data_IF_132890755874
#
_entry.id   IF_132890755874
#
_cell.length_a   1.000
_cell.length_b   1.000
_cell.length_c   1.000
_cell.angle_alpha   90.00
_cell.angle_beta   90.00
_cell.angle_gamma   90.00
#
_symmetry.space_group_name_H-M   'P 1'
#
loop_
_entity.id
_entity.type
_entity.pdbx_description
1 polymer ?
#
# COMPACT_ATOMS: atom_id res chain seq x y z
N UNK A 1 -24.13 13.21 -12.49
CA UNK A 1 -23.01 13.43 -11.65
C UNK A 1 -22.18 13.00 -12.17
N UNK A 2 -21.42 13.38 -12.25
CA UNK A 2 -19.62 12.58 -13.45
C UNK A 2 -19.34 11.94 -12.19
N UNK A 3 -19.48 10.15 -12.27
CA UNK A 3 -18.56 9.34 -11.40
C UNK A 3 -17.44 10.01 -11.72
N UNK A 4 -16.28 10.27 -10.44
CA UNK A 4 -14.97 10.49 -10.76
C UNK A 4 -14.87 9.13 -10.34
N UNK A 5 -14.32 8.33 -11.45
CA UNK A 5 -13.68 7.33 -11.11
C UNK A 5 -12.32 7.16 -10.79
N UNK A 6 -11.60 6.42 -9.77
CA UNK A 6 -9.93 6.28 -9.16
C UNK A 6 -9.68 5.59 -8.38
N UNK A 7 -8.96 5.64 -7.99
CA UNK A 7 -7.95 4.92 -7.16
C UNK A 7 -7.34 5.15 -5.80
N UNK A 8 -7.09 5.09 -4.67
CA UNK A 8 -7.10 5.40 -3.24
C UNK A 8 -5.87 4.63 -3.19
N UNK A 9 -4.44 4.67 -3.42
CA UNK A 9 -3.46 4.22 -3.02
C UNK A 9 -2.52 3.92 -1.85
N UNK A 10 -2.14 2.97 -1.12
CA UNK A 10 -1.65 3.04 0.13
C UNK A 10 -0.53 1.96 -0.50
N UNK A 11 0.41 3.06 -0.26
CA UNK A 11 1.67 2.47 -0.76
C UNK A 11 2.36 2.43 1.02
N UNK A 12 3.19 1.12 0.99
CA UNK A 12 4.30 0.74 2.30
C UNK A 12 5.35 0.17 1.61
N UNK A 13 6.64 1.30 2.18
CA UNK A 13 8.12 1.49 1.16
C UNK A 13 8.93 0.75 2.34
N UNK A 14 9.99 0.30 1.88
CA UNK A 14 11.10 -0.39 2.54
C UNK A 14 12.35 -0.25 1.58
N UNK A 15 13.39 -0.31 2.47
CA UNK A 15 14.94 -0.58 1.83
C UNK A 15 14.85 -1.62 0.58
N UNK A 16 16.18 -1.58 0.11
CA UNK A 16 16.10 -3.26 -0.97
C UNK A 16 16.09 -4.19 -0.05
N UNK A 17 14.85 -4.89 -0.50
CA UNK A 17 14.54 -6.68 0.05
C UNK A 17 14.72 -7.95 -0.40
N UNK A 18 16.01 -8.24 0.19
CA UNK A 18 16.02 -9.35 0.44
C UNK A 18 15.02 -10.61 0.99
N UNK A 19 13.97 -9.76 1.33
CA UNK A 19 13.05 -10.43 2.24
C UNK A 19 11.25 -9.94 1.97
N UNK A 20 11.58 -9.57 0.34
CA UNK A 20 10.16 -9.12 -0.16
C UNK A 20 9.26 -10.19 0.07
N UNK A 21 9.47 -11.35 -0.37
CA UNK A 21 8.59 -12.39 -0.21
C UNK A 21 7.85 -13.07 1.04
N UNK A 22 8.88 -12.71 1.87
CA UNK A 22 8.51 -12.94 3.19
C UNK A 22 7.87 -11.94 3.66
N UNK A 23 8.07 -11.08 3.40
CA UNK A 23 7.10 -9.49 4.15
C UNK A 23 5.90 -9.49 3.43
N UNK A 24 5.82 -9.70 2.09
CA UNK A 24 4.58 -9.50 1.21
C UNK A 24 3.96 -10.59 2.03
N UNK A 25 4.43 -12.04 2.50
CA UNK A 25 3.21 -12.91 2.66
C UNK A 25 2.56 -12.55 4.75
N UNK A 26 3.54 -11.94 5.39
CA UNK A 26 2.99 -11.16 6.32
C UNK A 26 2.17 -10.19 6.14
N UNK A 27 2.06 -9.31 5.17
CA UNK A 27 0.95 -8.77 4.57
C UNK A 27 -0.08 -9.26 4.21
N UNK A 28 -0.16 -10.62 3.54
CA UNK A 28 -1.19 -11.44 3.23
C UNK A 28 -2.33 -12.14 4.22
N UNK A 29 -1.27 -12.74 5.39
CA UNK A 29 -1.61 -12.94 6.51
C UNK A 29 -2.47 -12.60 6.92
N UNK A 30 -1.90 -10.79 7.82
CA UNK A 30 -2.77 -9.89 8.16
C UNK A 30 -3.97 -9.53 7.62
N UNK A 31 -4.07 -9.44 5.72
CA UNK A 31 -5.57 -9.54 5.21
C UNK A 31 -6.33 -10.56 5.23
N UNK A 32 -5.77 -11.53 5.33
CA UNK A 32 -6.61 -12.79 5.41
C UNK A 32 -7.15 -12.78 6.71
N UNK A 33 -6.60 -12.24 7.68
CA UNK A 33 -7.46 -12.32 9.12
C UNK A 33 -8.31 -11.29 8.69
N UNK A 34 -8.16 -10.19 7.91
CA UNK A 34 -9.29 -9.14 7.50
C UNK A 34 -10.36 -9.49 6.58
N UNK A 35 -10.63 -10.91 6.39
CA UNK A 35 -11.70 -11.63 5.52
C UNK A 35 -11.53 -11.43 4.09
N UNK A 36 -10.28 -11.35 3.78
CA UNK A 36 -9.87 -11.21 1.98
C UNK A 36 -9.03 -12.11 2.34
N UNK A 37 -8.59 -12.70 0.77
CA UNK A 37 -8.15 -14.02 0.18
C UNK A 37 -7.49 -13.56 -1.74
N UNK A 38 -6.24 -13.97 -1.66
CA UNK A 38 -5.93 -13.57 -2.69
C UNK A 38 -6.62 -14.72 -3.60
N UNK A 39 -6.99 -13.97 -4.86
CA UNK A 39 -7.73 -14.76 -6.39
C UNK A 39 -6.99 -15.14 -7.24
N UNK A 40 -6.00 -14.52 -7.49
CA UNK A 40 -4.98 -14.52 -8.93
C UNK A 40 -3.60 -13.49 -8.53
N UNK A 41 -2.67 -14.04 -9.19
CA UNK A 41 -1.56 -13.26 -9.52
C UNK A 41 -1.01 -13.35 -10.98
N UNK A 42 -0.44 -12.24 -11.42
CA UNK A 42 -0.18 -12.04 -12.25
C UNK A 42 1.11 -11.25 -12.84
N UNK A 43 2.02 -11.96 -13.30
CA UNK A 43 3.80 -11.10 -13.08
C UNK A 43 4.01 -10.71 -14.36
N UNK A 44 4.82 -9.87 -14.89
CA UNK A 44 5.61 -9.72 -16.33
C UNK A 44 6.72 -10.36 -16.47
N UNK A 45 7.34 -11.20 -17.55
CA UNK A 45 8.66 -11.95 -18.19
C UNK A 45 9.76 -10.81 -18.17
N UNK A 46 8.98 -9.81 -18.68
CA UNK A 46 9.81 -8.70 -19.65
C UNK A 46 9.81 -6.70 -19.01
N UNK A 47 10.59 -6.37 -18.82
CA UNK A 47 10.68 -4.84 -18.15
C UNK A 47 9.64 -4.08 -19.06
N UNK A 48 9.34 -4.20 -20.21
CA UNK A 48 8.34 -3.24 -21.07
C UNK A 48 6.89 -3.67 -20.81
N UNK A 49 6.62 -4.86 -20.08
CA UNK A 49 5.26 -5.48 -19.48
C UNK A 49 4.41 -6.43 -20.57
N UNK A 50 4.81 -6.64 -21.81
CA UNK A 50 4.49 -6.96 -23.01
C UNK A 50 3.96 -8.33 -22.56
N UNK A 51 4.46 -9.42 -22.19
CA UNK A 51 4.66 -10.59 -21.31
C UNK A 51 4.27 -11.08 -20.44
N UNK A 52 3.28 -11.65 -20.44
CA UNK A 52 2.84 -11.61 -18.59
C UNK A 52 2.15 -13.09 -18.60
N UNK A 53 2.53 -13.94 -17.24
CA UNK A 53 2.44 -14.83 -16.42
C UNK A 53 1.26 -14.73 -16.00
N UNK A 54 -0.24 -15.45 -16.08
CA UNK A 54 -1.26 -15.54 -14.87
C UNK A 54 -1.94 -16.73 -14.65
N UNK A 55 -1.70 -16.76 -13.40
CA UNK A 55 -2.86 -17.81 -12.70
C UNK A 55 -3.23 -17.96 -11.36
N UNK A 56 -4.80 -18.22 -11.09
CA UNK A 56 -5.60 -18.84 -9.76
C UNK A 56 -4.58 -19.06 -8.37
N UNK A 57 -4.62 -18.43 -7.48
CA UNK A 57 -4.10 -18.78 -6.40
C UNK A 57 -5.13 -19.41 -5.25
N UNK A 58 -5.19 -20.47 -5.22
CA UNK A 58 -5.99 -21.21 -4.23
C UNK A 58 -5.13 -21.30 -2.65
N UNK A 59 -6.22 -21.13 -1.98
CA UNK A 59 -5.90 -21.19 -0.06
C UNK A 59 -4.61 -20.26 0.72
N UNK A 60 -4.87 -19.43 -0.37
CA UNK A 60 -3.58 -18.38 0.01
C UNK A 60 -2.18 -18.11 -0.35
N UNK A 61 -1.91 -19.64 -0.80
CA UNK A 61 -0.57 -19.90 -1.17
C UNK A 61 0.27 -19.33 -2.28
N UNK A 62 0.77 -18.52 -2.23
CA UNK A 62 2.12 -17.62 -2.95
C UNK A 62 3.28 -18.39 -3.09
N UNK A 63 3.80 -18.73 -4.32
CA UNK A 63 4.96 -18.93 -4.82
C UNK A 63 6.31 -18.15 -4.82
N UNK A 64 7.18 -18.54 -4.85
CA UNK A 64 8.62 -17.57 -4.98
C UNK A 64 8.35 -17.39 -6.29
N UNK A 65 8.05 -18.15 -6.82
CA UNK A 65 8.62 -17.50 -8.46
C UNK A 65 7.46 -16.70 -8.95
N UNK A 66 6.42 -16.49 -7.99
CA UNK A 66 5.40 -15.29 -8.29
C UNK A 66 5.84 -13.84 -8.45
N UNK A 67 7.22 -14.00 -7.59
CA UNK A 67 8.25 -12.54 -7.16
C UNK A 67 9.20 -12.45 -8.26
N UNK A 68 9.07 -13.30 -9.24
CA UNK A 68 10.41 -13.20 -10.40
C UNK A 68 9.91 -12.33 -11.39
N UNK A 69 9.15 -11.50 -11.23
CA UNK A 69 8.70 -10.71 -12.74
C UNK A 69 9.06 -9.23 -12.39
N UNK A 70 9.67 -9.00 -13.53
CA UNK A 70 9.53 -7.51 -13.30
C UNK A 70 8.70 -6.41 -12.49
N UNK A 71 7.55 -6.23 -12.76
CA UNK A 71 5.96 -6.01 -12.27
C UNK A 71 5.11 -7.49 -11.89
N UNK A 72 4.72 -7.44 -10.54
CA UNK A 72 3.72 -8.42 -10.16
C UNK A 72 2.31 -8.05 -9.53
N UNK A 73 1.75 -8.47 -9.93
CA UNK A 73 -0.12 -7.59 -9.15
C UNK A 73 -0.78 -9.36 -8.63
N UNK A 74 -1.40 -8.82 -7.52
CA UNK A 74 -1.85 -9.84 -7.08
C UNK A 74 -3.62 -8.93 -6.60
N UNK A 75 -4.64 -10.08 -7.20
CA UNK A 75 -6.10 -9.40 -7.02
C UNK A 75 -6.42 -10.33 -5.63
N UNK A 76 -6.83 -9.35 -5.16
CA UNK A 76 -7.98 -10.24 -3.98
C UNK A 76 -8.98 -9.71 -3.99
N UNK A 77 -10.26 -10.50 -3.30
CA UNK A 77 -11.54 -10.50 -2.92
C UNK A 77 -11.99 -10.65 -1.22
N UNK A 78 -12.95 -10.01 -1.07
CA UNK A 78 -13.11 -10.00 0.40
C UNK A 78 -14.62 -11.10 0.47
N UNK A 79 -14.50 -11.85 1.33
CA UNK A 79 -15.30 -13.07 1.86
C UNK A 79 -16.23 -12.53 1.49
N UNK A 80 -17.28 -11.02 1.52
CA UNK A 80 -18.52 -10.72 1.58
C UNK A 80 -18.33 -10.03 -0.10
N UNK A 81 -19.69 -10.22 -0.69
CA UNK A 81 -19.82 -10.32 -2.43
C UNK A 81 -20.21 -9.00 -2.36
N UNK A 82 -19.83 -7.72 -1.48
CA UNK A 82 -20.42 -6.29 -1.55
C UNK A 82 -19.20 -5.40 -1.52
N UNK A 83 -17.59 -6.31 -1.13
CA UNK A 83 -16.39 -5.67 -1.34
C UNK A 83 -15.84 -5.95 -2.78
N UNK A 84 -15.70 -4.52 -3.52
CA UNK A 84 -14.76 -4.81 -4.50
C UNK A 84 -13.13 -5.66 -4.56
N UNK A 85 -12.73 -6.04 -5.49
CA UNK A 85 -11.25 -6.65 -5.72
C UNK A 85 -10.70 -5.26 -4.90
N UNK A 86 -9.54 -5.72 -4.68
CA UNK A 86 -8.35 -4.83 -4.13
C UNK A 86 -7.29 -5.47 -5.16
N UNK A 87 -6.21 -4.66 -5.65
CA UNK A 87 -4.97 -5.21 -6.08
C UNK A 87 -3.58 -4.73 -5.56
N UNK A 88 -2.92 -5.52 -5.19
CA UNK A 88 -1.62 -5.15 -4.66
C UNK A 88 -0.76 -5.34 -5.85
N UNK A 89 0.63 -4.11 -5.78
CA UNK A 89 1.23 -4.39 -7.36
C UNK A 89 2.76 -3.89 -6.19
N UNK A 90 3.30 -5.05 -6.49
CA UNK A 90 5.04 -4.99 -6.23
C UNK A 90 5.39 -4.09 -7.04
N UNK A 91 6.06 -2.34 -6.59
CA UNK A 91 6.90 -1.55 -7.35
C UNK A 91 8.37 -2.22 -7.26
N UNK A 92 9.22 -2.38 -7.82
CA UNK A 92 10.90 -2.87 -7.57
C UNK A 92 11.58 -1.00 -8.00
N UNK A 93 11.94 -0.43 -7.70
CA UNK A 93 12.72 0.71 -7.65
C UNK A 93 14.11 0.69 -7.38
N UNK A 94 15.04 1.05 -7.95
CA UNK A 94 16.81 1.20 -7.62
C UNK A 94 16.84 1.65 -6.15
N UNK A 95 17.25 0.73 -5.41
CA UNK A 95 17.32 0.85 -3.93
C UNK A 95 16.22 0.90 -3.47
N UNK A 96 14.87 0.69 -3.67
CA UNK A 96 13.86 0.28 -2.69
C UNK A 96 12.93 -0.29 -3.61
N UNK A 97 11.84 -0.79 -2.56
CA UNK A 97 10.63 -1.43 -2.96
C UNK A 97 9.46 -1.23 -2.45
N UNK A 98 8.36 -1.14 -3.10
CA UNK A 98 7.04 -0.83 -2.15
C UNK A 98 6.07 -1.90 -3.05
N UNK A 99 5.30 -1.77 -1.88
CA UNK A 99 3.75 -2.67 -2.29
C UNK A 99 2.84 -1.32 -2.65
N UNK A 100 1.78 -1.61 -3.36
CA UNK A 100 0.77 -0.63 -3.75
C UNK A 100 -0.34 -1.08 -4.06
N UNK A 101 -1.06 -0.73 -2.69
CA UNK A 101 -2.45 -1.47 -2.69
C UNK A 101 -3.71 -0.74 -3.25
N UNK A 102 -4.04 -0.77 -4.41
CA UNK A 102 -5.01 0.41 -5.13
C UNK A 102 -6.65 -0.56 -4.55
N UNK A 103 -7.72 0.86 -3.78
CA UNK A 103 -8.90 0.53 -3.56
C UNK A 103 -9.77 1.44 -4.50
N UNK A 104 -10.94 1.10 -4.24
CA UNK A 104 -11.49 1.83 -5.29
C UNK A 104 -12.18 3.34 -4.69
N UNK A 105 -11.76 3.97 -5.36
CA UNK A 105 -12.38 5.36 -4.68
C UNK A 105 -13.69 5.76 -3.95
N UNK A 106 -14.32 5.42 -5.08
CA UNK A 106 -15.84 5.03 -4.12
C UNK A 106 -16.40 4.77 -2.98
N UNK A 107 -15.59 3.54 -2.27
CA UNK A 107 -15.64 2.80 -1.18
C UNK A 107 -15.28 3.68 -0.20
N UNK A 108 -13.93 4.48 -0.54
CA UNK A 108 -13.08 4.82 0.54
C UNK A 108 -13.53 6.72 0.98
N UNK A 109 -14.31 7.04 -0.03
CA UNK A 109 -14.84 8.60 0.34
C UNK A 109 -15.91 8.30 0.47
N UNK A 110 -17.19 7.73 0.39
CA UNK A 110 -18.30 7.04 0.68
C UNK A 110 -18.69 6.89 2.49
N UNK A 111 -17.36 6.73 3.32
CA UNK A 111 -17.30 6.53 4.09
C UNK A 111 -16.17 6.95 5.28
N UNK A 112 -16.34 8.19 5.71
CA UNK A 112 -15.29 8.84 6.27
C UNK A 112 -14.29 8.47 7.79
N UNK A 113 -14.65 7.05 7.71
CA UNK A 113 -14.48 5.96 8.69
C UNK A 113 -12.64 5.02 7.84
N UNK A 114 -13.12 4.92 6.59
CA UNK A 114 -12.50 3.64 6.34
C UNK A 114 -11.31 3.96 5.98
N UNK A 115 -10.81 5.56 5.89
CA UNK A 115 -9.05 6.41 5.92
C UNK A 115 -8.95 5.82 7.22
N UNK A 116 -9.46 6.10 8.40
CA UNK A 116 -8.97 5.92 9.73
C UNK A 116 -8.43 4.50 10.15
N UNK A 117 -9.53 3.46 8.88
CA UNK A 117 -9.04 2.68 9.57
C UNK A 117 -7.85 1.72 8.87
N UNK A 118 -8.25 2.74 7.70
CA UNK A 118 -6.45 2.16 6.74
C UNK A 118 -4.51 2.59 7.57
N UNK A 119 -5.23 3.59 7.88
CA UNK A 119 -4.50 4.09 8.88
C UNK A 119 -3.86 2.96 10.11
N UNK A 120 -4.90 2.87 10.82
CA UNK A 120 -5.01 2.14 11.97
C UNK A 120 -4.26 0.47 11.59
N UNK A 121 -4.68 -0.05 10.48
CA UNK A 121 -4.00 -1.33 9.69
C UNK A 121 -2.95 -0.78 9.31
N UNK A 122 -2.05 0.19 9.26
CA UNK A 122 -0.60 0.73 8.27
C UNK A 122 0.09 0.61 10.16
N UNK A 123 -0.45 1.17 11.25
CA UNK A 123 0.19 1.41 11.91
C UNK A 123 0.33 -0.66 12.48
N UNK A 124 -0.54 -1.39 12.39
CA UNK A 124 -0.72 -2.89 13.39
C UNK A 124 0.12 -3.52 12.21
N UNK A 125 0.28 -3.35 11.04
CA UNK A 125 1.33 -3.71 10.22
C UNK A 125 3.07 -3.29 10.67
N UNK A 126 3.16 -2.48 11.17
CA UNK A 126 4.36 -1.53 11.42
C UNK A 126 4.95 -2.33 12.65
N UNK A 127 3.85 -2.97 13.78
CA UNK A 127 4.23 -3.87 14.79
C UNK A 127 4.54 -5.42 14.05
N UNK A 128 4.21 -5.74 12.96
CA UNK A 128 4.47 -6.97 12.14
C UNK A 128 5.60 -6.89 11.60
N UNK A 129 6.35 -5.66 10.35
CA UNK A 129 7.13 -5.92 9.94
C UNK A 129 7.44 -3.95 9.39
N UNK A 130 8.67 -3.65 9.84
CA UNK A 130 9.24 -2.42 9.80
C UNK A 130 9.16 -1.91 8.06
N UNK A 131 8.53 -0.90 8.35
CA UNK A 131 8.94 -0.05 6.37
C UNK A 131 9.30 1.41 7.02
N UNK A 132 9.89 1.48 6.09
CA UNK A 132 10.45 3.17 5.82
C UNK A 132 9.44 4.34 5.91
N UNK A 133 8.54 4.03 4.93
CA UNK A 133 7.35 5.18 5.26
C UNK A 133 6.06 4.11 4.45
N UNK A 134 4.99 4.91 5.16
CA UNK A 134 3.61 4.67 4.34
C UNK A 134 3.05 5.38 3.71
N UNK A 135 1.99 5.81 3.02
CA UNK A 135 1.29 6.95 2.24
C UNK A 135 -0.12 6.41 1.91
N UNK A 136 -1.35 7.04 2.08
CA UNK A 136 -2.57 7.12 1.84
C UNK A 136 -2.37 8.54 0.58
N UNK A 137 -2.88 7.87 -0.53
CA UNK A 137 -3.18 9.29 -1.49
C UNK A 137 -4.40 8.86 -2.99
N UNK A 138 -4.39 9.95 -3.37
CA UNK A 138 -5.34 9.15 -4.56
C UNK A 138 -4.25 9.66 -5.72
N UNK A 139 -4.49 7.96 -6.72
CA UNK A 139 -3.52 8.12 -7.59
C UNK A 139 -1.93 7.59 -7.32
N UNK A 140 -1.33 7.96 -6.22
CA UNK A 140 -0.37 7.83 -6.10
C UNK A 140 0.53 7.12 -5.92
N UNK A 141 2.14 6.88 -7.04
CA UNK A 141 2.64 5.69 -6.53
C UNK A 141 3.81 5.58 -6.10
N UNK A 142 4.42 4.20 -6.07
CA UNK A 142 5.70 4.15 -5.08
C UNK A 142 6.88 4.87 -5.80
N UNK A 143 7.23 6.48 -5.64
CA UNK A 143 8.28 6.88 -6.72
C UNK A 143 9.59 7.44 -6.15
N UNK A 144 8.79 7.47 -4.31
CA UNK A 144 10.01 9.06 -3.69
C UNK A 144 10.86 7.44 -3.45
N UNK A 145 12.24 7.69 -2.99
CA UNK A 145 13.46 6.71 -1.99
C UNK A 145 13.07 7.43 -0.76
N UNK A 146 13.61 6.30 0.03
CA UNK A 146 12.82 6.50 1.44
C UNK A 146 13.91 8.01 2.21
N UNK A 147 15.01 7.97 1.76
CA UNK A 147 15.75 8.96 2.10
C UNK A 147 15.13 10.24 2.06
N UNK A 148 14.56 10.63 0.68
CA UNK A 148 14.05 11.71 0.32
C UNK A 148 12.74 12.10 0.75
N UNK A 149 11.71 10.92 1.49
CA UNK A 149 10.33 10.83 1.07
C UNK A 149 10.04 12.14 2.54
N UNK A 150 10.25 11.79 3.71
CA UNK A 150 10.33 13.37 5.03
C UNK A 150 10.42 14.34 3.84
N UNK A 151 11.43 14.85 3.17
CA UNK A 151 11.71 16.23 2.87
C UNK A 151 10.65 16.48 1.77
N UNK A 152 10.07 15.56 0.74
CA UNK A 152 9.45 15.53 -0.14
C UNK A 152 8.04 15.64 0.78
N UNK A 153 7.45 15.14 1.73
CA UNK A 153 6.50 15.20 2.55
C UNK A 153 6.00 16.73 2.97
N UNK A 154 7.26 17.12 3.68
CA UNK A 154 7.41 18.33 4.53
C UNK A 154 7.33 19.75 2.93
N UNK A 155 8.40 19.80 1.92
CA UNK A 155 8.08 20.44 1.11
C UNK A 155 7.15 20.61 -0.12
N UNK A 156 6.52 19.30 0.09
CA UNK A 156 5.10 19.08 -1.16
C UNK A 156 4.11 18.87 -0.48
N UNK A 157 3.29 18.94 -0.62
CA UNK A 157 1.48 18.55 0.04
C UNK A 157 1.32 17.40 -0.49
N UNK A 158 1.61 16.51 -1.41
CA UNK A 158 1.23 15.62 -2.18
C UNK A 158 0.81 14.16 -1.96
N UNK A 159 1.25 14.28 -0.23
CA UNK A 159 0.39 13.36 0.37
C UNK A 159 -0.24 13.48 1.51
N UNK A 160 -1.62 13.61 1.24
CA UNK A 160 -2.34 13.72 2.80
C UNK A 160 -1.93 12.61 3.72
N UNK A 161 -2.07 11.57 3.91
CA UNK A 161 -1.89 11.01 4.75
C UNK A 161 -0.47 10.04 4.78
N UNK A 162 0.42 10.49 5.34
CA UNK A 162 1.82 9.61 5.37
C UNK A 162 2.37 8.87 6.93
N UNK A 163 2.96 7.79 7.08
CA UNK A 163 3.55 7.54 8.07
C UNK A 163 4.79 7.26 7.59
N UNK A 164 5.49 7.54 8.75
CA UNK A 164 7.11 7.55 8.73
C UNK A 164 8.09 6.53 9.80
N UNK A 165 8.73 5.52 9.44
CA UNK A 165 8.76 4.65 10.18
C UNK A 165 10.13 5.25 10.99
N UNK A 166 10.55 5.00 12.34
CA UNK A 166 11.55 5.51 12.89
C UNK A 166 12.48 5.07 14.05
N UNK A 167 11.99 3.57 13.58
CA UNK A 167 12.71 1.96 14.68
C UNK A 167 11.71 1.81 15.54
N UNK A 168 11.74 2.53 16.72
CA UNK A 168 11.38 2.92 18.14
C UNK A 168 9.74 3.68 18.26
N UNK A 169 9.70 4.17 17.11
CA UNK A 169 8.07 5.35 17.23
C UNK A 169 7.74 5.51 15.40
N UNK A 170 6.99 5.68 15.49
CA UNK A 170 5.86 6.22 14.11
C UNK A 170 5.65 7.57 13.90
N UNK A 171 6.00 8.50 13.04
CA UNK A 171 5.56 10.01 12.98
C UNK A 171 3.94 9.05 11.83
N UNK A 172 2.82 9.77 12.20
CA UNK A 172 2.03 9.75 11.15
C UNK A 172 1.38 11.29 11.32
N UNK A 173 1.04 11.17 9.94
CA UNK A 173 0.73 12.88 9.43
C UNK A 173 -0.72 12.40 9.12
N UNK A 174 -1.31 13.29 9.73
CA UNK A 174 -3.06 13.32 8.98
C UNK A 174 -3.18 14.43 8.21
N UNK A 175 -4.06 13.66 6.89
CA UNK A 175 -4.73 15.18 6.38
C UNK A 175 -5.68 14.45 5.61
N UNK A 176 -6.65 16.01 4.89
CA UNK A 176 -7.75 15.00 3.94
C UNK A 176 -7.37 14.60 2.97
N UNK A 177 -7.70 13.37 2.45
CA UNK A 177 -8.03 12.78 1.07
C UNK A 177 -9.14 13.20 0.18
N UNK A 178 -8.44 14.44 -0.29
CA UNK A 178 -9.71 15.34 -0.82
C UNK A 178 -9.21 14.42 -2.44
N UNK A 179 -10.50 15.07 -3.13
CA UNK A 179 -11.02 14.64 -4.82
C UNK A 179 -9.24 14.87 -5.55
N UNK A 180 -9.00 16.11 -5.43
CA UNK A 180 -8.05 17.14 -6.03
C UNK A 180 -6.46 16.15 -5.99
N UNK A 181 -6.44 15.00 -4.83
CA UNK A 181 -4.78 14.55 -3.89
C UNK A 181 -4.22 15.60 -3.58
N UNK A 182 -4.65 16.91 -3.49
CA UNK A 182 -4.08 18.07 -2.12
C UNK A 182 -4.42 17.71 -1.18
N UNK A 183 -3.33 17.79 0.02
CA UNK A 183 -3.72 17.70 1.65
C UNK A 183 -4.34 19.24 1.97
N UNK A 184 -5.09 19.38 3.10
CA UNK A 184 -5.09 20.41 3.66
C UNK A 184 -3.67 20.67 4.47
N UNK A 185 -3.77 22.45 4.37
CA UNK A 185 -2.58 23.14 4.51
C UNK A 185 -2.47 22.44 6.35
N UNK A 186 -3.29 22.52 6.88
CA UNK A 186 -3.04 21.97 8.44
C UNK A 186 -3.05 20.35 8.27
N UNK A 187 -2.19 20.13 8.57
CA UNK A 187 -1.78 18.48 9.32
C UNK A 187 -1.14 18.28 10.35
N UNK A 188 -2.17 17.49 11.29
CA UNK A 188 -1.98 16.95 12.41
C UNK A 188 -0.85 15.95 12.47
N UNK A 189 0.08 16.13 13.20
CA UNK A 189 1.24 14.51 13.27
C UNK A 189 1.04 14.36 14.89
N UNK A 190 1.66 13.02 14.86
CA UNK A 190 1.57 12.52 16.07
C UNK A 190 2.26 11.45 15.82
N UNK A 191 3.15 10.93 17.52
CA UNK A 191 4.15 10.49 17.14
C UNK A 191 3.74 9.71 18.48
N UNK A 192 3.55 8.17 17.73
CA UNK A 192 3.48 6.94 18.66
C UNK A 192 4.76 6.00 18.94
N UNK A 193 4.61 6.15 19.87
CA UNK A 193 5.54 4.87 20.50
C UNK A 193 5.13 3.09 19.88
N UNK A 194 6.57 2.44 19.44
CA UNK A 194 5.97 1.28 19.52
C UNK A 194 6.60 0.39 20.38
N UNK A 195 6.04 -0.21 21.06
CA UNK A 195 6.44 -1.35 21.75
C UNK A 195 7.06 -2.06 21.28
N UNK A 196 7.53 -3.16 21.43
CA UNK A 196 7.91 -4.23 20.69
C UNK A 196 8.12 -5.53 21.69
#
# INVERSE_FOLDING_TARGET
MIAIGGYINVGIVFYEASHIPNTFRQLIDYLVQKDMSITKVKFSLDPDGETWIEHSVKENIIKDDDFSGYYTEFELSGISSDRKGMTINIQKETGFVGFALSLNWTEVVSHDVIHLQVIHCLVDLYHTFTFEYAFIGHEIEVEIPPNEFEKCLLEQHAFPVALIGKGDHLDIYYGDVAIDGLSSQERRRECLKIER
#
